data_IF_133931006291
#
_entry.id   IF_133931006291
#
_cell.length_a   1.000
_cell.length_b   1.000
_cell.length_c   1.000
_cell.angle_alpha   90.00
_cell.angle_beta   90.00
_cell.angle_gamma   90.00
#
_symmetry.space_group_name_H-M   'P 1'
#
loop_
_entity.id
_entity.type
_entity.pdbx_description
1 polymer ?
#
# COMPACT_ATOMS: atom_id res chain seq x y z
N UNK A 1 -23.95 -11.18 17.90
CA UNK A 1 -25.46 -11.05 17.62
C UNK A 1 -25.76 -10.07 16.84
N UNK A 2 -24.92 -9.05 17.26
CA UNK A 2 -24.98 -7.37 16.11
C UNK A 2 -24.98 -7.47 14.91
N UNK A 3 -23.97 -8.64 14.30
CA UNK A 3 -24.05 -8.87 12.98
C UNK A 3 -24.65 -9.77 12.16
N UNK A 4 -25.48 -10.50 13.05
CA UNK A 4 -26.65 -11.11 12.54
C UNK A 4 -27.19 -10.41 11.19
N UNK A 5 -27.57 -10.89 10.17
CA UNK A 5 -28.12 -10.55 8.93
C UNK A 5 -27.38 -9.30 7.98
N UNK A 6 -26.25 -9.02 8.00
CA UNK A 6 -25.18 -7.86 7.73
C UNK A 6 -24.43 -8.58 6.94
N UNK A 7 -23.61 -7.61 6.21
CA UNK A 7 -22.53 -8.24 5.51
C UNK A 7 -20.90 -7.42 6.07
N UNK A 8 -20.12 -8.46 6.53
CA UNK A 8 -19.42 -7.80 6.81
C UNK A 8 -18.05 -7.50 5.66
N UNK A 9 -17.19 -5.76 5.51
CA UNK A 9 -16.22 -5.65 5.13
C UNK A 9 -14.87 -5.37 5.22
N UNK A 10 -14.26 -6.41 5.09
CA UNK A 10 -13.16 -6.14 5.57
C UNK A 10 -11.76 -5.30 4.40
N UNK A 11 -11.20 -4.30 4.36
CA UNK A 11 -10.71 -3.74 3.63
C UNK A 11 -8.85 -4.00 4.05
N UNK A 12 -8.26 -3.63 3.17
CA UNK A 12 -6.68 -3.63 3.46
C UNK A 12 -6.14 -4.74 3.97
N UNK A 13 -7.05 -5.98 3.91
CA UNK A 13 -6.31 -7.16 4.88
C UNK A 13 -4.86 -7.64 4.38
N UNK A 14 -4.28 -7.42 3.53
CA UNK A 14 -2.45 -7.37 3.37
C UNK A 14 -1.86 -6.32 4.54
N UNK A 15 -2.46 -5.34 4.86
CA UNK A 15 -1.70 -4.41 5.65
C UNK A 15 -1.45 -4.91 7.64
N UNK A 16 -2.00 -6.22 7.48
CA UNK A 16 -2.23 -6.78 9.18
C UNK A 16 -0.75 -7.26 9.42
N UNK A 17 -0.07 -7.02 10.10
CA UNK A 17 0.96 -7.60 10.89
C UNK A 17 0.79 -9.43 11.49
N UNK A 18 1.61 -10.01 12.15
CA UNK A 18 1.38 -11.10 12.37
C UNK A 18 0.20 -11.27 13.36
N UNK A 19 0.26 -10.03 14.15
CA UNK A 19 -0.39 -10.25 15.68
C UNK A 19 -2.03 -10.10 14.62
N UNK A 20 -2.16 -9.09 14.21
CA UNK A 20 -3.28 -8.83 13.63
C UNK A 20 -3.96 -9.78 13.10
N UNK A 21 -3.19 -10.65 11.91
CA UNK A 21 -3.54 -11.76 11.29
C UNK A 21 -3.91 -12.42 12.19
N UNK A 22 -3.63 -13.06 13.60
CA UNK A 22 -4.12 -13.98 14.15
C UNK A 22 -6.04 -13.29 14.99
N UNK A 23 -5.89 -12.08 15.12
CA UNK A 23 -7.55 -12.49 15.43
C UNK A 23 -8.12 -11.74 14.21
N UNK A 24 -7.86 -11.62 13.17
CA UNK A 24 -8.82 -11.77 11.90
C UNK A 24 -9.14 -12.83 11.39
N UNK A 25 -8.42 -13.91 11.36
CA UNK A 25 -8.14 -15.38 11.14
C UNK A 25 -9.59 -15.98 12.25
N UNK A 26 -9.02 -15.46 13.35
CA UNK A 26 -10.36 -15.75 15.03
C UNK A 26 -11.59 -15.12 14.66
N UNK A 27 -11.36 -14.12 14.21
CA UNK A 27 -12.93 -13.22 13.69
C UNK A 27 -13.76 -14.21 12.04
N UNK A 28 -12.85 -14.46 11.74
CA UNK A 28 -13.38 -15.36 10.61
C UNK A 28 -13.98 -16.55 10.85
N UNK A 29 -13.29 -17.13 11.74
CA UNK A 29 -14.02 -18.66 12.21
C UNK A 29 -15.29 -18.03 12.46
N UNK A 30 -15.60 -17.12 13.88
CA UNK A 30 -17.13 -16.44 14.43
C UNK A 30 -17.84 -16.37 12.74
N UNK A 31 -17.46 -15.45 12.43
CA UNK A 31 -18.04 -15.18 11.01
C UNK A 31 -18.84 -16.38 10.24
N UNK A 32 -17.96 -16.85 9.96
CA UNK A 32 -18.04 -18.58 9.41
C UNK A 32 -19.36 -19.14 10.29
N UNK A 33 -19.12 -19.79 11.40
CA UNK A 33 -19.71 -20.29 12.35
C UNK A 33 -21.28 -19.52 12.08
N UNK A 34 -21.06 -18.31 12.42
CA UNK A 34 -22.66 -17.71 12.26
C UNK A 34 -22.68 -17.60 10.89
N UNK A 35 -22.11 -17.67 9.56
CA UNK A 35 -22.85 -17.88 8.17
C UNK A 35 -23.18 -16.39 8.03
N UNK A 36 -22.25 -15.40 8.75
CA UNK A 36 -21.76 -14.26 8.17
C UNK A 36 -21.59 -13.57 6.93
N UNK A 37 -22.33 -13.41 5.87
CA UNK A 37 -21.09 -12.77 4.20
C UNK A 37 -20.05 -12.53 4.77
N UNK A 38 -18.63 -12.51 4.36
CA UNK A 38 -17.55 -11.94 4.53
C UNK A 38 -17.18 -11.34 2.96
N UNK A 39 -16.12 -10.00 2.79
CA UNK A 39 -16.21 -9.63 1.84
C UNK A 39 -14.74 -9.22 2.41
N UNK A 40 -13.54 -9.68 1.55
CA UNK A 40 -11.80 -9.02 1.85
C UNK A 40 -11.60 -8.26 0.82
N UNK A 41 -10.92 -7.25 0.72
CA UNK A 41 -10.47 -6.66 0.09
C UNK A 41 -8.87 -6.24 0.15
N UNK A 42 -8.24 -6.83 -1.15
CA UNK A 42 -6.76 -6.08 -1.10
C UNK A 42 -6.47 -6.37 -2.10
N UNK A 43 -5.18 -5.34 -2.05
CA UNK A 43 -4.58 -4.69 -3.11
C UNK A 43 -3.43 -5.97 -3.30
N UNK A 44 -2.87 -6.97 -2.70
CA UNK A 44 -2.10 -7.87 -2.61
C UNK A 44 -2.12 -8.91 -1.78
N UNK A 45 -2.38 -9.65 -2.13
CA UNK A 45 -2.93 -11.06 -1.22
C UNK A 45 -1.83 -12.02 -1.73
N UNK A 46 -1.07 -12.38 -0.87
CA UNK A 46 -0.49 -13.61 -0.84
C UNK A 46 -1.59 -15.07 -0.98
N UNK A 47 -0.79 -16.04 -2.29
CA UNK A 47 -1.90 -17.53 -2.40
C UNK A 47 -1.66 -17.86 -1.11
N UNK A 48 -0.89 -18.18 -0.28
CA UNK A 48 -0.73 -18.75 1.06
C UNK A 48 -1.35 -17.96 2.14
N UNK A 49 -1.58 -16.87 2.33
CA UNK A 49 -2.77 -15.86 2.77
C UNK A 49 -3.87 -16.12 2.50
N UNK A 50 -4.41 -16.06 1.41
CA UNK A 50 -5.65 -16.30 0.84
C UNK A 50 -5.76 -17.54 1.29
N UNK A 51 -5.40 -18.63 1.16
CA UNK A 51 -5.62 -20.00 1.82
C UNK A 51 -6.19 -20.18 2.83
N UNK A 52 -4.80 -19.45 3.63
CA UNK A 52 -4.91 -19.51 5.46
C UNK A 52 -6.59 -18.27 5.71
N UNK A 53 -6.69 -17.30 4.74
CA UNK A 53 -8.10 -16.99 5.40
C UNK A 53 -9.37 -17.30 4.85
N UNK A 54 -9.73 -18.37 3.51
CA UNK A 54 -10.73 -19.01 3.66
C UNK A 54 -10.38 -20.29 4.68
N UNK A 55 -9.35 -21.01 5.07
CA UNK A 55 -9.66 -21.63 5.61
C UNK A 55 -10.23 -21.27 7.30
N UNK A 56 -9.77 -20.48 6.99
CA UNK A 56 -10.22 -19.78 8.79
C UNK A 56 -11.70 -19.44 8.73
N UNK A 57 -12.27 -19.03 7.60
CA UNK A 57 -13.61 -18.29 7.50
C UNK A 57 -14.39 -19.63 7.51
N UNK A 58 -14.13 -21.02 6.42
CA UNK A 58 -14.69 -22.60 6.62
C UNK A 58 -14.41 -23.04 7.79
N UNK A 59 -14.08 -22.55 8.96
CA UNK A 59 -13.53 -23.57 10.50
C UNK A 59 -12.91 -24.94 10.15
N UNK A 60 -12.08 -24.62 9.19
CA UNK A 60 -11.51 -26.39 8.29
C UNK A 60 -9.82 -26.38 9.13
N UNK A 61 -9.82 -27.22 9.65
CA UNK A 61 -7.93 -27.59 9.14
C UNK A 61 -7.02 -27.35 8.02
N UNK A 62 -7.92 -28.21 7.10
CA UNK A 62 -7.37 -28.14 5.69
C UNK A 62 -8.27 -28.68 4.76
N UNK A 63 -7.96 -27.85 3.30
CA UNK A 63 -8.97 -27.82 2.49
C UNK A 63 -8.27 -28.99 1.64
N UNK A 64 -9.11 -29.21 0.93
CA UNK A 64 -8.46 -30.20 -0.15
C UNK A 64 -7.38 -29.73 -1.65
N UNK A 65 -6.11 -30.23 -1.82
CA UNK A 65 -5.71 -29.22 -2.74
C UNK A 65 -6.17 -29.13 -4.13
N UNK A 66 -6.11 -27.97 -4.58
CA UNK A 66 -7.11 -27.19 -5.65
C UNK A 66 -6.28 -26.13 -6.42
N UNK A 67 -6.24 -25.99 -8.22
CA UNK A 67 -5.62 -24.69 -8.85
C UNK A 67 -5.91 -23.46 -7.97
N UNK A 68 -7.09 -23.27 -7.17
CA UNK A 68 -7.15 -21.37 -6.85
C UNK A 68 -5.70 -21.64 -5.65
N UNK A 69 -5.21 -22.29 -4.54
CA UNK A 69 -4.44 -22.05 -4.00
C UNK A 69 -2.81 -21.99 -4.29
N UNK A 70 -2.68 -21.84 -5.59
CA UNK A 70 -1.25 -21.59 -6.39
C UNK A 70 -1.38 -20.50 -7.08
N UNK A 71 -2.58 -20.49 -7.35
CA UNK A 71 -2.97 -19.31 -8.69
C UNK A 71 -2.04 -18.11 -8.40
N UNK A 72 -1.48 -17.35 -9.28
CA UNK A 72 -1.04 -15.96 -8.92
C UNK A 72 -1.41 -15.20 -9.66
N UNK A 73 -2.46 -14.92 -10.63
CA UNK A 73 -3.43 -14.51 -11.40
C UNK A 73 -3.59 -13.24 -10.14
N UNK A 74 -3.49 -11.81 -11.38
CA UNK A 74 -4.47 -10.47 -10.78
C UNK A 74 -4.82 -9.68 -11.87
N UNK A 75 -6.15 -9.14 -11.25
CA UNK A 75 -6.95 -8.88 -10.48
C UNK A 75 -7.68 -10.53 -10.49
N UNK A 76 -7.73 -10.98 -9.37
CA UNK A 76 -8.26 -11.89 -8.70
C UNK A 76 -9.84 -12.25 -7.66
N UNK A 77 -10.53 -13.37 -8.29
CA UNK A 77 -12.03 -12.66 -6.97
C UNK A 77 -12.23 -14.37 -6.83
N UNK A 78 -11.41 -14.82 -5.63
CA UNK A 78 -11.60 -16.00 -4.51
C UNK A 78 -13.30 -15.78 -3.82
N UNK A 79 -14.00 -17.09 -3.68
CA UNK A 79 -15.25 -17.03 -3.13
C UNK A 79 -15.53 -18.38 -2.66
N UNK A 80 -16.86 -18.49 -1.42
CA UNK A 80 -16.84 -19.77 -0.80
C UNK A 80 -18.67 -19.55 -0.53
N UNK A 81 -19.50 -20.71 -1.12
CA UNK A 81 -20.90 -20.92 -0.70
C UNK A 81 -20.73 -21.69 0.67
N UNK A 82 -19.61 -22.30 1.47
CA UNK A 82 -19.29 -22.89 2.27
C UNK A 82 -18.95 -24.23 2.45
N UNK A 83 -18.87 -24.85 0.62
CA UNK A 83 -19.28 -25.89 0.37
C UNK A 83 -17.60 -26.29 -0.67
N UNK A 84 -17.67 -25.55 -1.68
CA UNK A 84 -16.77 -25.14 -2.41
C UNK A 84 -16.16 -24.11 -2.58
N UNK A 85 -15.09 -23.69 -3.09
CA UNK A 85 -14.03 -22.74 -3.40
C UNK A 85 -13.95 -22.55 -5.13
N UNK A 86 -14.27 -21.48 -5.14
CA UNK A 86 -14.09 -21.34 -6.98
C UNK A 86 -13.34 -20.01 -6.87
N UNK A 87 -12.65 -19.59 -8.04
CA UNK A 87 -12.17 -18.33 -8.41
C UNK A 87 -12.33 -18.11 -9.87
N UNK A 88 -12.20 -16.97 -9.99
CA UNK A 88 -12.23 -16.47 -11.48
C UNK A 88 -10.79 -15.13 -11.62
N UNK A 89 -10.56 -15.03 -12.52
CA UNK A 89 -9.91 -13.98 -13.02
C UNK A 89 -10.63 -12.58 -13.42
N UNK A 90 -9.91 -11.76 -13.25
CA UNK A 90 -11.06 -10.42 -13.79
C UNK A 90 -10.28 -9.88 -14.64
N UNK A 91 -10.49 -9.38 -16.12
CA UNK A 91 -9.90 -9.19 -17.60
C UNK A 91 -9.72 -7.83 -16.68
N UNK A 92 -8.50 -7.10 -17.25
CA UNK A 92 -7.82 -6.01 -16.71
C UNK A 92 -8.46 -4.81 -18.27
N UNK A 93 -9.16 -3.72 -18.01
CA UNK A 93 -9.45 -3.22 -18.83
C UNK A 93 -8.23 -2.16 -19.74
N UNK A 94 -7.11 -1.80 -18.53
CA UNK A 94 -5.97 -0.64 -18.91
C UNK A 94 -4.80 -2.04 -19.01
N UNK A 95 -3.57 -1.83 -19.93
CA UNK A 95 -2.55 -2.62 -20.00
C UNK A 95 -1.82 -2.38 -19.15
N UNK A 96 -0.83 -3.54 -18.60
CA UNK A 96 -0.55 -3.23 -17.32
C UNK A 96 1.21 -2.12 -17.78
N UNK A 97 1.01 -1.42 -16.42
CA UNK A 97 2.18 -0.39 -16.94
C UNK A 97 3.38 -1.13 -16.18
N UNK A 98 4.59 -0.69 -17.26
CA UNK A 98 5.87 -1.36 -16.99
C UNK A 98 6.47 -0.20 -16.15
N UNK A 99 7.15 -0.73 -15.33
CA UNK A 99 8.09 0.06 -14.21
C UNK A 99 9.56 -0.49 -13.70
N UNK A 100 10.44 0.78 -14.71
CA UNK A 100 11.89 0.00 -14.24
C UNK A 100 12.46 0.17 -13.02
N UNK A 101 12.97 -1.06 -11.95
CA UNK A 101 13.70 -0.94 -10.78
C UNK A 101 14.87 -1.33 -11.02
N UNK A 102 15.61 -0.46 -10.35
CA UNK A 102 17.02 -0.30 -10.14
C UNK A 102 17.43 0.05 -8.92
N UNK A 103 18.70 -0.53 -8.58
CA UNK A 103 19.25 -0.21 -7.43
C UNK A 103 20.13 0.88 -7.30
N UNK A 104 20.13 1.72 -5.79
CA UNK A 104 20.48 3.14 -6.36
C UNK A 104 21.80 2.98 -4.83
N UNK A 105 22.55 3.83 -4.68
CA UNK A 105 23.25 4.25 -3.60
C UNK A 105 22.57 4.94 -2.54
N UNK A 106 23.13 5.68 -1.41
CA UNK A 106 22.72 6.82 -0.91
C UNK A 106 23.63 8.13 -1.64
N UNK A 107 24.62 8.01 -1.88
CA UNK A 107 25.49 9.05 -2.53
C UNK A 107 25.15 9.29 -3.59
N UNK A 108 24.48 8.45 -4.72
CA UNK A 108 23.78 8.67 -5.90
C UNK A 108 22.38 9.39 -6.07
N UNK A 109 21.60 9.65 -4.89
CA UNK A 109 20.31 9.49 -4.65
C UNK A 109 20.03 11.21 -5.02
N UNK A 110 20.81 12.20 -4.63
CA UNK A 110 20.55 13.54 -5.37
C UNK A 110 20.90 13.27 -7.10
N UNK A 111 21.84 12.88 -7.76
CA UNK A 111 21.82 12.98 -9.22
C UNK A 111 20.96 12.85 -9.52
N UNK A 112 20.45 11.41 -8.76
CA UNK A 112 19.39 10.67 -9.84
C UNK A 112 17.98 11.11 -9.84
N UNK A 113 17.66 11.99 -8.55
CA UNK A 113 16.55 12.97 -8.42
C UNK A 113 16.45 14.15 -9.17
N UNK A 114 17.82 14.92 -9.70
CA UNK A 114 18.17 15.70 -10.58
C UNK A 114 18.01 15.29 -11.69
N UNK A 115 18.72 14.07 -12.25
CA UNK A 115 18.08 13.31 -13.41
C UNK A 115 16.65 13.19 -13.76
N UNK A 116 16.07 12.53 -12.87
CA UNK A 116 14.64 12.40 -12.72
C UNK A 116 13.61 13.22 -13.26
N UNK A 117 13.73 14.40 -12.10
CA UNK A 117 12.82 15.49 -12.63
C UNK A 117 13.35 16.83 -12.97
N UNK A 118 14.26 16.33 -14.22
CA UNK A 118 14.79 17.74 -14.84
C UNK A 118 13.86 18.26 -15.79
N UNK A 119 13.29 17.68 -16.56
CA UNK A 119 11.46 17.66 -17.38
C UNK A 119 10.48 18.33 -16.32
N UNK A 120 10.84 18.03 -14.75
CA UNK A 120 9.61 18.64 -13.93
C UNK A 120 8.83 17.38 -13.42
N UNK A 121 7.59 17.47 -12.65
CA UNK A 121 6.90 16.31 -12.13
C UNK A 121 7.78 16.38 -10.48
N UNK A 122 7.47 14.97 -10.10
CA UNK A 122 7.31 15.12 -8.42
C UNK A 122 8.14 13.83 -8.43
N UNK A 123 9.11 13.54 -7.03
CA UNK A 123 9.31 12.08 -6.64
C UNK A 123 9.08 11.92 -5.11
N UNK A 124 8.84 11.05 -4.85
CA UNK A 124 8.73 9.96 -3.34
C UNK A 124 9.98 9.38 -2.98
N UNK A 125 10.63 9.99 -1.84
CA UNK A 125 11.82 9.24 -1.20
C UNK A 125 11.19 8.71 0.27
N UNK A 126 10.81 7.16 0.29
CA UNK A 126 10.25 6.46 1.24
C UNK A 126 11.53 5.71 2.35
N UNK A 127 11.95 6.35 3.62
CA UNK A 127 12.70 5.84 4.37
C UNK A 127 12.02 5.18 5.59
N UNK A 128 13.12 4.29 6.09
CA UNK A 128 12.18 3.26 7.41
C UNK A 128 11.99 3.77 8.70
N UNK A 129 12.84 5.40 8.67
CA UNK A 129 12.48 5.93 9.76
C UNK A 129 12.43 7.39 9.95
N UNK A 130 11.53 8.02 10.97
CA UNK A 130 11.25 9.43 10.57
C UNK A 130 12.72 10.46 11.06
N UNK A 131 13.82 9.30 11.66
CA UNK A 131 14.98 10.65 11.72
C UNK A 131 15.37 10.50 10.29
N UNK A 132 15.86 9.60 9.78
CA UNK A 132 16.17 9.48 8.65
C UNK A 132 15.74 10.52 7.59
N UNK A 133 14.46 10.53 7.62
CA UNK A 133 13.64 11.21 6.61
C UNK A 133 13.62 12.67 7.31
N UNK A 134 13.95 12.62 8.09
CA UNK A 134 14.64 14.45 8.52
C UNK A 134 15.76 14.89 8.38
N UNK A 135 16.95 13.69 8.42
CA UNK A 135 18.39 13.91 8.02
C UNK A 135 18.18 14.24 6.77
N UNK A 136 17.96 13.10 5.93
CA UNK A 136 17.70 12.86 4.27
C UNK A 136 17.26 14.60 3.97
N UNK A 137 16.18 14.63 4.14
CA UNK A 137 15.35 16.15 3.74
C UNK A 137 16.37 17.66 4.13
N UNK A 138 16.89 17.20 5.14
CA UNK A 138 17.81 18.39 5.44
C UNK A 138 19.34 18.75 4.43
N UNK A 139 19.78 17.23 3.96
CA UNK A 139 20.62 17.15 3.20
C UNK A 139 20.09 17.56 1.57
N UNK A 140 18.90 17.03 1.60
CA UNK A 140 18.15 17.28 -0.15
C UNK A 140 18.06 18.34 -0.19
N UNK A 141 17.83 19.55 0.93
CA UNK A 141 17.65 20.94 0.61
C UNK A 141 19.25 22.09 0.53
N UNK A 142 19.92 21.52 1.16
CA UNK A 142 21.19 21.80 0.72
C UNK A 142 21.97 21.54 -0.46
N UNK A 143 21.43 20.23 -0.87
CA UNK A 143 22.39 19.89 -2.17
C UNK A 143 21.59 20.26 -3.72
N UNK A 144 20.34 20.31 -3.75
CA UNK A 144 19.20 20.41 -4.32
C UNK A 144 18.37 21.88 -4.43
N UNK A 145 18.60 22.81 -4.33
CA UNK A 145 18.06 24.05 -3.88
C UNK A 145 17.05 24.53 -4.52
N UNK A 146 17.11 24.12 -5.97
CA UNK A 146 15.95 24.41 -7.17
C UNK A 146 14.89 23.49 -6.62
N UNK A 147 14.79 22.68 -6.04
CA UNK A 147 13.98 21.87 -5.45
C UNK A 147 13.13 21.58 -4.48
N UNK A 148 11.44 22.31 -4.08
CA UNK A 148 10.80 22.15 -2.93
C UNK A 148 11.17 20.79 -2.32
N UNK A 149 11.26 20.75 -0.96
CA UNK A 149 11.72 19.29 -0.51
C UNK A 149 10.68 19.51 0.65
N UNK A 150 9.43 18.40 1.20
CA UNK A 150 8.65 18.21 2.10
C UNK A 150 8.91 17.13 2.78
N UNK A 151 8.97 17.23 4.02
CA UNK A 151 8.95 16.14 4.98
C UNK A 151 7.45 15.76 5.40
N UNK A 152 7.21 14.19 5.26
CA UNK A 152 6.00 13.86 6.20
C UNK A 152 6.14 12.42 6.39
N UNK A 153 5.79 12.27 8.00
CA UNK A 153 6.15 11.06 8.70
C UNK A 153 4.94 11.24 9.67
N UNK A 154 5.21 10.13 10.81
CA UNK A 154 3.75 10.08 11.38
C UNK A 154 4.21 10.74 13.05
N UNK A 155 5.05 11.57 13.37
CA UNK A 155 5.03 11.96 14.62
C UNK A 155 5.03 13.66 14.39
N UNK A 156 4.28 13.96 13.58
CA UNK A 156 3.10 15.44 13.57
C UNK A 156 2.44 15.18 14.81
N UNK A 157 2.35 16.59 15.09
CA UNK A 157 0.44 16.83 15.65
C UNK A 157 -0.28 16.68 15.55
N UNK A 158 -1.18 16.63 15.62
CA UNK A 158 -2.74 16.42 15.01
C UNK A 158 -3.04 17.54 13.42
N UNK A 159 -2.89 18.58 14.34
CA UNK A 159 -3.22 20.35 13.72
C UNK A 159 -2.04 20.27 12.12
N UNK A 160 -0.77 20.20 12.38
CA UNK A 160 0.43 20.27 11.71
C UNK A 160 0.27 18.86 10.45
N UNK A 161 -0.36 17.81 11.30
CA UNK A 161 -0.44 16.77 10.13
C UNK A 161 -1.40 16.91 9.12
N UNK A 162 -2.77 17.24 9.37
CA UNK A 162 -3.94 17.68 8.62
C UNK A 162 -3.77 18.79 7.10
N UNK A 163 -2.92 19.82 7.95
CA UNK A 163 -2.04 20.78 7.43
C UNK A 163 -0.97 20.47 6.09
N UNK A 164 -0.53 19.61 6.47
CA UNK A 164 0.79 18.84 5.57
C UNK A 164 -0.09 17.93 4.61
N UNK A 165 -1.18 17.16 5.11
CA UNK A 165 -1.50 16.16 3.92
C UNK A 165 -2.57 16.70 3.19
N UNK A 166 -3.42 18.13 3.76
CA UNK A 166 -3.57 18.73 2.74
C UNK A 166 -2.67 19.46 1.84
N UNK A 167 -1.76 19.84 2.26
CA UNK A 167 -0.68 20.52 1.17
C UNK A 167 -0.15 19.43 0.33
N UNK A 168 -0.08 18.10 0.71
CA UNK A 168 0.77 16.64 -0.12
C UNK A 168 -0.78 16.56 -1.54
N UNK A 169 -2.09 17.06 -0.92
CA UNK A 169 -3.16 16.40 -1.72
C UNK A 169 -3.48 17.65 -2.47
N UNK A 170 -3.59 18.84 -2.42
CA UNK A 170 -3.01 19.95 -3.38
C UNK A 170 -1.92 19.84 -4.10
N UNK A 171 -1.21 19.16 -3.49
CA UNK A 171 0.36 19.58 -4.86
C UNK A 171 0.55 18.10 -5.61
N UNK A 172 -0.07 17.11 -5.39
CA UNK A 172 0.21 15.46 -5.66
C UNK A 172 -0.85 14.64 -5.74
N UNK A 173 -2.00 15.04 -5.77
CA UNK A 173 -3.35 14.34 -5.39
C UNK A 173 -3.53 14.38 -6.81
N UNK A 174 -5.06 13.53 -6.44
CA UNK A 174 -5.53 13.03 -8.25
C UNK A 174 -5.84 14.07 -8.85
N UNK A 175 -5.88 15.36 -8.80
CA UNK A 175 -6.59 16.45 -9.36
C UNK A 175 -4.96 17.23 -9.48
N UNK A 176 -4.22 17.39 -9.40
CA UNK A 176 -2.82 18.04 -9.43
C UNK A 176 -2.75 18.50 -10.73
N UNK A 177 -2.14 19.52 -10.95
CA UNK A 177 -1.30 19.72 -12.67
C UNK A 177 -0.12 19.50 -12.43
N UNK A 178 0.14 19.91 -13.89
CA UNK A 178 1.75 19.41 -13.87
C UNK A 178 2.72 20.58 -13.17
N UNK A 179 1.71 21.93 -13.67
CA UNK A 179 2.64 22.93 -12.76
C UNK A 179 2.73 22.46 -11.37
N UNK A 180 1.82 22.23 -10.61
CA UNK A 180 2.09 22.14 -9.10
C UNK A 180 2.90 20.76 -8.52
N UNK A 181 2.86 20.15 -9.37
CA UNK A 181 4.31 19.19 -9.19
C UNK A 181 5.55 19.05 -9.51
N UNK A 182 6.04 19.98 -10.13
CA UNK A 182 7.10 20.95 -10.45
C UNK A 182 7.85 20.70 -9.23
N UNK A 183 9.23 20.27 -9.96
CA UNK A 183 10.40 20.46 -9.48
C UNK A 183 10.21 20.00 -7.47
N UNK A 184 8.64 18.87 -6.96
CA UNK A 184 8.86 18.74 -5.73
C UNK A 184 9.41 17.27 -5.47
N UNK A 185 10.36 16.88 -4.37
CA UNK A 185 10.36 15.96 -3.02
C UNK A 185 10.00 15.62 -2.55
N UNK A 186 9.30 14.89 -2.20
CA UNK A 186 8.61 14.41 -0.90
C UNK A 186 9.18 12.94 0.07
N UNK A 187 9.60 13.73 0.96
CA UNK A 187 10.78 12.71 1.97
C UNK A 187 9.66 12.27 3.08
N UNK A 188 9.72 10.36 3.01
CA UNK A 188 8.48 10.36 4.28
C UNK A 188 8.77 8.78 4.80
N UNK A 189 8.28 8.52 5.71
CA UNK A 189 7.80 6.64 6.36
C UNK A 189 6.99 6.06 5.26
N UNK A 190 6.76 5.16 5.63
CA UNK A 190 5.42 4.40 4.79
C UNK A 190 4.70 4.93 5.18
N UNK A 191 4.16 6.06 5.75
CA UNK A 191 3.17 6.71 6.14
C UNK A 191 2.50 7.32 4.69
N UNK A 192 3.62 7.62 3.96
CA UNK A 192 3.19 7.80 2.79
C UNK A 192 2.41 7.00 1.42
N UNK A 193 2.81 5.45 1.86
CA UNK A 193 1.82 4.28 1.39
C UNK A 193 0.46 4.13 1.77
N UNK A 194 -0.32 4.41 2.84
CA UNK A 194 -1.17 4.08 3.61
C UNK A 194 -2.27 4.91 3.98
N UNK A 195 -2.07 6.21 3.60
CA UNK A 195 -2.65 7.30 4.09
C UNK A 195 -3.40 8.06 3.17
N UNK A 196 -2.55 8.73 1.92
CA UNK A 196 -3.16 9.91 0.97
C UNK A 196 -2.98 8.60 -0.25
N UNK A 197 -4.62 9.51 -1.25
CA UNK A 197 -4.22 9.60 -2.45
C UNK A 197 -3.54 10.01 -3.25
N UNK A 198 -2.16 9.95 -3.42
CA UNK A 198 -1.45 10.77 -4.40
C UNK A 198 -0.24 9.43 -4.54
N UNK A 199 0.36 10.29 -6.02
CA UNK A 199 0.50 9.76 -6.63
C UNK A 199 2.18 10.26 -7.42
N UNK A 200 3.30 9.89 -7.59
CA UNK A 200 4.56 10.40 -8.07
C UNK A 200 4.91 10.05 -9.09
N UNK A 201 5.80 10.97 -10.07
CA UNK A 201 6.12 10.23 -10.63
C UNK A 201 7.41 9.57 -11.06
N UNK A 202 8.29 9.39 -10.35
CA UNK A 202 9.32 8.75 -9.99
C UNK A 202 9.45 8.32 -8.28
N UNK A 203 9.65 7.07 -8.09
CA UNK A 203 9.66 7.17 -6.64
C UNK A 203 11.31 5.95 -6.21
N UNK A 204 11.50 6.14 -5.09
CA UNK A 204 12.81 6.01 -4.16
C UNK A 204 12.25 5.40 -2.81
N UNK A 205 12.21 3.97 -2.69
CA UNK A 205 12.75 3.35 -1.55
C UNK A 205 13.40 2.46 -0.81
N UNK A 206 13.61 2.42 0.44
CA UNK A 206 14.36 2.06 1.03
C UNK A 206 13.85 0.36 1.17
N UNK A 207 14.38 -0.65 1.28
CA UNK A 207 13.69 -2.07 1.33
C UNK A 207 13.36 -2.26 2.76
N UNK A 208 12.27 -2.86 3.18
CA UNK A 208 11.71 -2.24 3.93
C UNK A 208 12.29 -3.70 4.94
N UNK A 209 12.33 -3.54 6.12
CA UNK A 209 12.89 -4.79 7.47
C UNK A 209 11.92 -6.09 6.98
N UNK A 210 12.66 -6.61 6.66
CA UNK A 210 11.53 -8.17 6.97
C UNK A 210 11.39 -8.54 8.33
#
# INVERSE_FOLDING_TARGET
>A
LGLAGKVVVIDECHAYDAYMNCYLDRALNWLGEYRVPVILLSATLPAKRRTELVTAYLNRKTLPDAPWKTCRGYPLLTWTDGKQVQQTGIPLHTPPRRVTMESLTEEQLPETLQNALREGGCAGVIVNTVRKAQDLAARLREELPEFEVLVFHAQFLMPDRAEKEQRLMERIGKRSTPAQRDRLIVVGTQVLEQSLDIDFDYMITELCPM
#
